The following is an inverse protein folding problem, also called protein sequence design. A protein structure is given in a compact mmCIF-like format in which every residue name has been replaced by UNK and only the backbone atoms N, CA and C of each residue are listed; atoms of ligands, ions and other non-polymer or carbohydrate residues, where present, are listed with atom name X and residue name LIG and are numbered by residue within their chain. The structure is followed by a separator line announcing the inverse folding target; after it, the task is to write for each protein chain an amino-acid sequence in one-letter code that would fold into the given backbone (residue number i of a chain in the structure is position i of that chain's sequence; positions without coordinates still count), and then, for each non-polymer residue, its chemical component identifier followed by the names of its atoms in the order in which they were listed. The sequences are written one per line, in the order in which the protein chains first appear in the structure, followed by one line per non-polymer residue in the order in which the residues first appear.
data_IF_427605816702
#
_entry.id   IF_427605816702
#
_cell.length_a   1.000
_cell.length_b   1.000
_cell.length_c   1.000
_cell.angle_alpha   90.00
_cell.angle_beta   90.00
_cell.angle_gamma   90.00
#
_symmetry.space_group_name_H-M   'P 1'
#
loop_
_entity.id
_entity.type
_entity.pdbx_description
1 polymer ?
#
# COMPACT_ATOMS: atom_id res chain seq x y z
N UNK A 1 -12.97 -6.67 6.74
CA UNK A 1 -11.90 -6.23 6.74
C UNK A 1 -11.21 -5.65 6.36
N UNK A 2 -11.12 -4.67 5.69
CA UNK A 2 -11.54 -3.88 4.65
C UNK A 2 -10.13 -3.05 3.80
N UNK A 3 -9.12 -3.00 3.67
CA UNK A 3 -8.35 -2.51 3.17
C UNK A 3 -8.82 -1.08 2.91
N UNK A 4 -9.96 -0.65 3.44
CA UNK A 4 -10.57 0.64 3.02
C UNK A 4 -11.50 0.74 1.91
N UNK A 5 -12.00 -0.70 1.06
CA UNK A 5 -12.72 -0.64 0.18
C UNK A 5 -14.04 -0.55 0.32
N UNK A 6 -14.56 -1.16 1.94
CA UNK A 6 -15.56 -1.06 2.13
C UNK A 6 -16.57 -0.30 2.45
N UNK A 7 -15.68 1.38 3.58
CA UNK A 7 -15.54 2.22 3.33
C UNK A 7 -16.36 3.20 2.46
N UNK A 8 -15.19 2.86 1.25
CA UNK A 8 -15.22 3.44 -0.26
C UNK A 8 -16.65 3.36 -0.70
N UNK A 9 -16.73 2.18 -0.95
CA UNK A 9 -18.20 1.24 -1.34
C UNK A 9 -19.24 2.20 -0.61
N UNK A 10 -19.22 2.05 1.08
CA UNK A 10 -20.56 2.84 1.85
C UNK A 10 -20.29 4.33 1.69
N UNK A 11 -19.47 5.08 0.64
CA UNK A 11 -19.73 6.29 0.49
C UNK A 11 -19.88 6.38 -0.80
N UNK A 12 -19.86 5.95 -2.16
CA UNK A 12 -20.05 5.70 -3.06
C UNK A 12 -21.31 5.20 -3.51
N UNK A 13 -22.11 4.01 -2.77
CA UNK A 13 -23.13 3.28 -3.27
C UNK A 13 -24.17 3.13 -1.95
N UNK A 14 -23.88 3.67 -0.57
CA UNK A 14 -24.39 3.93 0.01
C UNK A 14 -25.31 2.28 0.70
N UNK A 15 -26.28 1.82 -0.31
CA UNK A 15 -26.92 0.57 0.18
C UNK A 15 -25.94 -0.51 0.91
N UNK A 16 -26.11 -1.18 2.28
CA UNK A 16 -25.54 -1.78 2.63
C UNK A 16 -25.64 -2.85 1.85
N UNK A 17 -26.13 -3.82 1.81
CA UNK A 17 -26.51 -4.56 1.04
C UNK A 17 -26.27 -4.81 -0.51
N UNK A 18 -26.01 -4.20 -1.52
CA UNK A 18 -25.56 -3.76 -2.59
C UNK A 18 -23.88 -3.74 -2.31
N UNK A 19 -23.65 -3.51 -1.16
CA UNK A 19 -22.03 -3.00 -0.49
C UNK A 19 -21.54 -4.55 -0.61
N UNK A 20 -22.38 -5.30 0.02
CA UNK A 20 -21.70 -6.53 0.30
C UNK A 20 -21.58 -7.41 -0.93
N UNK A 21 -23.16 -7.32 -1.72
CA UNK A 21 -23.01 -7.97 -3.58
C UNK A 21 -21.53 -7.50 -3.90
N UNK A 22 -21.44 -6.64 -4.33
CA UNK A 22 -20.23 -6.14 -4.87
C UNK A 22 -18.97 -6.76 -4.00
N UNK A 23 -18.56 -6.78 -2.98
CA UNK A 23 -17.51 -7.56 -2.22
C UNK A 23 -17.63 -8.69 -2.18
N UNK A 24 -18.76 -9.77 -2.14
CA UNK A 24 -18.53 -11.12 -2.65
C UNK A 24 -18.73 -11.44 -4.02
N UNK A 25 -19.00 -10.72 -4.82
CA UNK A 25 -19.16 -10.97 -6.53
C UNK A 25 -17.28 -11.03 -6.87
N UNK A 26 -16.71 -9.57 -6.20
CA UNK A 26 -15.20 -9.72 -6.72
C UNK A 26 -14.33 -10.66 -5.76
N UNK A 27 -14.45 -10.82 -4.45
CA UNK A 27 -14.08 -12.18 -3.60
C UNK A 27 -14.03 -13.50 -4.52
N UNK A 28 -15.19 -13.97 -4.91
CA UNK A 28 -15.86 -15.34 -5.99
C UNK A 28 -14.72 -14.97 -7.15
N UNK A 29 -14.81 -13.91 -7.73
CA UNK A 29 -14.19 -13.95 -8.94
C UNK A 29 -12.28 -13.83 -8.75
N UNK A 30 -12.14 -13.25 -7.70
CA UNK A 30 -10.97 -13.60 -6.93
C UNK A 30 -10.26 -15.02 -6.68
N UNK A 31 -11.36 -15.30 -5.78
CA UNK A 31 -10.86 -16.99 -5.85
C UNK A 31 -11.17 -17.90 -6.51
N UNK A 32 -11.42 -17.69 -8.07
CA UNK A 32 -11.73 -18.65 -9.20
C UNK A 32 -10.23 -18.40 -9.92
N UNK A 33 -9.78 -17.29 -9.87
CA UNK A 33 -8.53 -16.95 -10.86
C UNK A 33 -7.24 -17.02 -9.37
N UNK A 34 -7.34 -17.21 -8.47
CA UNK A 34 -6.47 -17.42 -7.69
C UNK A 34 -5.94 -19.08 -7.08
N UNK A 35 -4.88 -19.09 -7.42
CA UNK A 35 -4.17 -20.66 -6.41
C UNK A 35 -3.73 -20.49 -5.02
N UNK A 36 -4.60 -20.82 -4.18
CA UNK A 36 -4.47 -21.12 -2.78
C UNK A 36 -2.70 -21.56 -2.47
N UNK A 37 -1.95 -22.68 -2.88
CA UNK A 37 -0.63 -22.94 -3.38
C UNK A 37 0.48 -21.78 -3.13
N UNK A 38 -0.29 -21.52 -4.76
CA UNK A 38 0.91 -19.98 -4.55
C UNK A 38 1.09 -18.46 -3.74
N UNK A 39 -0.24 -18.81 -3.39
CA UNK A 39 -0.65 -18.05 -1.77
C UNK A 39 0.13 -17.88 -1.06
N UNK A 40 -0.23 -19.08 -0.68
CA UNK A 40 1.25 -20.36 0.78
C UNK A 40 2.20 -20.25 0.22
N UNK A 41 2.84 -20.04 -0.69
CA UNK A 41 4.24 -19.79 -1.37
C UNK A 41 4.48 -18.89 -1.05
N UNK A 42 4.11 -17.59 -1.29
CA UNK A 42 4.22 -16.06 -1.33
C UNK A 42 4.30 -15.65 -0.45
N UNK A 43 2.80 -16.43 0.37
CA UNK A 43 3.33 -16.28 2.04
C UNK A 43 4.50 -16.09 2.75
N UNK A 44 5.15 -17.61 2.64
CA UNK A 44 5.96 -18.14 3.03
C UNK A 44 7.44 -17.34 3.05
N UNK A 45 7.62 -17.07 1.61
CA UNK A 45 8.54 -16.30 1.01
C UNK A 45 8.73 -15.12 1.77
N UNK A 46 7.62 -14.26 2.05
CA UNK A 46 7.70 -13.20 2.14
C UNK A 46 7.98 -13.31 3.70
N UNK A 47 7.21 -14.22 4.57
CA UNK A 47 8.24 -14.29 5.82
C UNK A 47 9.48 -14.54 6.22
N UNK A 48 9.90 -15.10 5.18
CA UNK A 48 11.12 -15.91 5.21
C UNK A 48 12.22 -14.79 4.48
N UNK A 49 11.97 -13.64 4.49
CA UNK A 49 12.49 -12.48 3.52
C UNK A 49 13.30 -11.15 4.25
N UNK A 50 14.13 -11.44 4.53
CA UNK A 50 14.72 -9.68 5.37
C UNK A 50 16.06 -9.11 3.92
N UNK A 51 15.13 -8.16 3.73
CA UNK A 51 15.95 -7.31 2.23
C UNK A 51 17.21 -6.50 3.19
N UNK A 52 16.93 -6.19 4.37
CA UNK A 52 17.53 -5.28 4.93
C UNK A 52 19.17 -4.98 4.80
N UNK A 53 19.61 -6.78 4.54
CA UNK A 53 21.28 -6.31 4.34
C UNK A 53 21.39 -5.91 2.75
N UNK A 54 20.37 -5.83 1.86
CA UNK A 54 20.48 -5.95 0.37
C UNK A 54 20.18 -4.37 0.32
N UNK A 55 19.57 -3.18 1.12
CA UNK A 55 19.17 -2.41 1.20
C UNK A 55 20.30 -1.09 0.30
N UNK A 56 21.04 -1.33 0.80
CA UNK A 56 22.20 -0.40 0.22
C UNK A 56 22.10 -0.89 -1.08
N UNK A 57 21.93 -2.04 -2.28
CA UNK A 57 21.88 -2.06 -3.49
C UNK A 57 21.05 -0.99 -4.31
N UNK A 58 19.99 -0.46 -3.71
CA UNK A 58 18.95 -0.17 -4.19
C UNK A 58 19.72 1.54 -4.57
N UNK A 59 19.31 1.30 -6.21
CA UNK A 59 19.98 2.40 -6.76
C UNK A 59 18.73 3.33 -7.42
N UNK A 60 18.15 3.41 -7.40
CA UNK A 60 16.77 4.18 -7.54
C UNK A 60 16.30 5.11 -6.57
N UNK A 61 16.00 6.20 -6.39
CA UNK A 61 14.76 6.98 -5.35
C UNK A 61 13.85 6.21 -5.09
N UNK A 62 12.92 6.49 -3.81
CA UNK A 62 11.93 5.88 -3.36
C UNK A 62 11.33 6.68 -2.40
N UNK A 63 9.70 6.82 -3.40
CA UNK A 63 9.10 7.22 -2.21
C UNK A 63 8.12 6.59 -1.85
N UNK A 64 8.10 6.17 -0.51
CA UNK A 64 6.85 5.55 0.28
C UNK A 64 5.62 6.22 0.53
N UNK A 65 4.67 5.61 0.20
CA UNK A 65 3.05 6.88 0.37
C UNK A 65 1.91 5.94 1.05
N UNK A 66 2.14 5.92 1.73
CA UNK A 66 0.91 5.46 3.21
C UNK A 66 -0.05 6.13 3.51
N UNK A 67 -1.58 5.32 4.14
CA UNK A 67 -2.82 5.80 4.99
C UNK A 67 -2.10 6.44 6.02
N UNK A 68 -2.49 7.25 7.00
CA UNK A 68 -2.65 7.21 8.72
C UNK A 68 -3.22 6.82 9.12
N UNK A 69 -4.52 5.66 8.33
CA UNK A 69 -5.34 4.57 9.04
C UNK A 69 -5.14 3.25 8.78
N UNK A 70 -4.26 3.06 7.60
CA UNK A 70 -3.85 2.26 7.10
C UNK A 70 -3.40 1.12 8.65
N UNK A 71 -3.97 -0.61 7.90
CA UNK A 71 -4.40 -1.56 9.29
C UNK A 71 -3.38 -2.59 8.43
N UNK A 72 -3.24 -2.33 7.63
CA UNK A 72 -2.19 -3.66 6.86
C UNK A 72 -0.76 -3.53 7.19
N UNK A 73 -0.47 -2.03 7.08
CA UNK A 73 0.74 -1.66 6.90
C UNK A 73 1.26 -0.61 7.97
N UNK A 74 1.53 -0.95 9.28
CA UNK A 74 1.83 -0.08 10.19
C UNK A 74 2.59 1.46 9.65
N UNK A 75 1.78 2.09 9.68
CA UNK A 75 2.32 3.37 9.18
C UNK A 75 3.77 4.05 10.14
N UNK A 76 3.46 3.92 11.76
CA UNK A 76 4.67 3.83 12.25
C UNK A 76 6.11 3.38 11.48
N UNK A 77 6.17 2.13 10.87
CA UNK A 77 7.34 1.55 10.33
C UNK A 77 7.86 2.35 9.32
N UNK A 78 6.99 3.57 8.60
CA UNK A 78 7.68 3.89 7.57
C UNK A 78 8.64 4.92 7.62
N UNK A 79 8.59 5.56 8.62
CA UNK A 79 9.64 7.04 8.74
C UNK A 79 11.38 5.92 9.37
N UNK A 80 11.09 4.89 10.28
CA UNK A 80 12.17 4.17 10.89
C UNK A 80 12.97 3.43 9.14
N UNK A 81 12.15 2.44 8.66
CA UNK A 81 12.36 2.58 7.21
C UNK A 81 13.23 3.35 6.50
N UNK A 82 12.26 4.53 5.86
CA UNK A 82 12.99 5.32 5.49
C UNK A 82 14.57 6.12 5.83
N UNK A 83 14.81 6.18 6.93
CA UNK A 83 15.86 6.37 8.05
C UNK A 83 17.09 5.00 7.53
N UNK A 84 16.48 3.97 7.71
CA UNK A 84 17.74 2.78 7.78
C UNK A 84 17.95 2.63 5.88
N UNK A 85 16.91 2.98 5.27
CA UNK A 85 17.40 3.12 3.73
C UNK A 85 18.60 4.37 3.36
N UNK A 86 17.84 5.93 3.64
CA UNK A 86 19.09 6.64 3.98
C UNK A 86 19.90 6.36 4.47
N UNK A 87 20.33 5.50 5.63
CA UNK A 87 21.51 5.25 6.39
C UNK A 87 22.20 4.49 5.51
N UNK A 88 21.89 3.91 4.65
CA UNK A 88 22.69 2.95 3.43
C UNK A 88 22.84 3.83 2.32
N UNK A 89 23.08 4.75 1.94
CA UNK A 89 23.39 5.75 0.64
C UNK A 89 21.62 5.74 0.00
N UNK A 90 20.63 5.13 0.24
CA UNK A 90 19.59 5.23 -0.42
C UNK A 90 18.86 6.70 -0.36
N UNK A 91 18.05 7.31 -1.81
CA UNK A 91 17.40 8.47 -1.52
C UNK A 91 15.94 8.03 -1.42
N UNK A 92 15.86 8.12 -0.40
CA UNK A 92 13.98 7.16 -0.05
C UNK A 92 13.87 8.86 1.00
N UNK A 93 12.06 8.81 0.97
CA UNK A 93 11.82 9.91 1.55
C UNK A 93 10.29 8.90 1.87
N UNK A 94 9.07 9.34 2.71
CA UNK A 94 8.30 8.62 3.34
C UNK A 94 6.86 10.05 3.26
N UNK A 95 5.81 9.88 2.34
CA UNK A 95 4.96 10.88 2.67
C UNK A 95 3.39 10.51 3.17
N UNK A 96 2.99 10.79 4.05
CA UNK A 96 1.76 10.43 4.93
C UNK A 96 0.63 11.08 4.86
N UNK A 97 -0.46 10.34 3.69
CA UNK A 97 -1.39 10.99 3.52
C UNK A 97 -2.76 10.57 4.88
N UNK A 98 -3.68 11.52 4.85
CA UNK A 98 -4.48 11.78 5.80
C UNK A 98 -6.20 11.23 4.76
N UNK A 99 -6.58 9.85 5.31
CA UNK A 99 -7.69 9.33 4.24
C UNK A 99 -8.21 8.78 5.32
N UNK A 100 -9.54 8.43 5.19
CA UNK A 100 -10.14 6.87 5.95
C UNK A 100 -10.17 5.45 5.30
N UNK A 101 -9.42 5.80 3.88
CA UNK A 101 -9.69 4.58 3.40
C UNK A 101 -8.37 3.47 2.86
N UNK A 102 -7.80 3.78 4.59
CA UNK A 102 -6.69 2.79 5.08
C UNK A 102 -5.68 2.48 3.96
N UNK A 103 -5.63 1.11 3.65
CA UNK A 103 -4.77 0.62 2.60
C UNK A 103 -5.00 0.51 1.41
N UNK A 104 -6.48 1.50 1.07
CA UNK A 104 -7.06 1.38 -0.62
C UNK A 104 -6.56 2.94 -0.76
N UNK A 105 -6.35 3.89 0.67
CA UNK A 105 -6.26 5.42 0.67
C UNK A 105 -5.45 6.08 -0.50
N UNK A 106 -4.28 5.39 -1.11
CA UNK A 106 -2.94 5.79 -2.12
C UNK A 106 -3.61 5.73 -3.38
N UNK A 107 -4.50 5.12 -3.47
CA UNK A 107 -5.38 4.54 -4.95
C UNK A 107 -6.74 5.49 -4.45
N UNK A 108 -7.46 5.54 -3.67
CA UNK A 108 -8.39 6.03 -3.59
C UNK A 108 -8.59 7.58 -4.06
N UNK A 109 -7.56 8.19 -2.95
CA UNK A 109 -7.07 9.74 -2.95
C UNK A 109 -6.07 10.05 -3.64
N UNK A 110 -6.06 9.07 -4.50
CA UNK A 110 -4.63 9.62 -5.37
C UNK A 110 -4.20 11.37 -5.50
N UNK A 111 -5.25 12.03 -5.52
CA UNK A 111 -4.80 13.59 -5.45
C UNK A 111 -4.43 14.19 -4.23
N UNK A 112 -4.20 13.01 -3.28
CA UNK A 112 -3.51 14.21 -1.67
C UNK A 112 -2.28 13.52 -2.00
N UNK A 113 -1.57 12.97 -2.60
CA UNK A 113 -0.14 12.99 -3.20
C UNK A 113 0.23 13.27 -4.53
N UNK A 114 -0.84 13.48 -5.52
CA UNK A 114 -0.45 13.31 -6.75
C UNK A 114 1.08 14.71 -7.22
N UNK A 115 0.38 15.98 -6.54
CA UNK A 115 1.75 17.01 -6.85
C UNK A 115 3.39 16.74 -5.74
N UNK A 116 2.90 15.97 -4.90
CA UNK A 116 4.04 15.03 -4.47
C UNK A 116 5.11 14.40 -5.34
N UNK A 117 4.22 13.23 -5.87
CA UNK A 117 4.55 12.64 -6.64
C UNK A 117 4.81 13.22 -7.78
N UNK A 118 4.67 14.06 -8.74
CA UNK A 118 5.26 14.80 -9.51
C UNK A 118 6.23 15.66 -8.96
N UNK A 119 6.52 16.09 -7.93
CA UNK A 119 7.70 16.73 -7.36
C UNK A 119 8.93 16.14 -7.13
N UNK A 120 8.41 14.48 -6.79
CA UNK A 120 9.41 13.70 -6.82
C UNK A 120 10.40 13.00 -7.76
N UNK A 121 9.08 13.02 -9.20
CA UNK A 121 9.98 12.91 -10.40
C UNK A 121 10.76 13.49 -11.24
N UNK A 122 10.21 14.82 -10.83
CA UNK A 122 10.84 15.87 -11.80
C UNK A 122 12.23 16.33 -11.26
N UNK A 123 12.37 15.37 -10.28
CA UNK A 123 13.88 15.67 -9.57
C UNK A 123 14.93 14.63 -9.62
N UNK A 124 14.07 13.68 -10.45
CA UNK A 124 14.44 12.21 -10.39
C UNK A 124 15.04 12.04 -11.54
N UNK A 125 16.45 11.86 -11.98
CA UNK A 125 16.90 11.88 -13.54
C UNK A 125 16.47 10.91 -14.54
#
# INVERSE_FOLDING_TARGET
TNYGIGTHLADTVGDPAECQRIIRERAEKWAKEFDANSLYILYRAGIGSDMTPLAGDIKAPLLNVLADTDSVVDVALSQPTVDLLKSKGVDAEFHEIKTRYGHAGPMIDAGLWADRLRTFLDRTP
#
